data_IF_539902052699
#
_entry.id   IF_539902052699
#
_cell.length_a   1.000
_cell.length_b   1.000
_cell.length_c   1.000
_cell.angle_alpha   90.00
_cell.angle_beta   90.00
_cell.angle_gamma   90.00
#
_symmetry.space_group_name_H-M   'P 1'
#
loop_
_entity.id
_entity.type
_entity.pdbx_description
1 polymer ?
#
# COMPACT_ATOMS: atom_id res chain seq x y z
N UNK A 1 -15.83 27.31 -6.65
CA UNK A 1 -16.17 27.81 -5.16
C UNK A 1 -15.53 26.78 -3.81
N UNK A 2 -14.57 27.14 -3.67
CA UNK A 2 -12.92 26.04 -2.80
C UNK A 2 -13.53 25.32 -1.71
N UNK A 3 -14.88 26.04 -1.02
CA UNK A 3 -15.25 25.78 -0.01
C UNK A 3 -16.18 24.76 -0.05
N UNK A 4 -17.08 24.93 -0.85
CA UNK A 4 -18.15 23.16 -1.52
C UNK A 4 -17.38 22.39 -1.55
N UNK A 5 -16.29 22.35 -2.13
CA UNK A 5 -15.38 21.44 -1.99
C UNK A 5 -14.96 20.07 -1.01
N UNK A 6 -14.72 21.27 -0.19
CA UNK A 6 -14.72 20.86 1.27
C UNK A 6 -15.38 19.23 1.85
N UNK A 7 -16.63 18.92 1.34
CA UNK A 7 -17.54 18.26 1.73
C UNK A 7 -17.42 17.06 0.69
N UNK A 8 -16.45 16.55 -0.55
CA UNK A 8 -16.38 15.96 -1.46
C UNK A 8 -15.77 14.66 -0.78
N UNK A 9 -16.29 13.62 -1.13
CA UNK A 9 -16.08 12.39 -0.39
C UNK A 9 -14.99 11.67 -0.33
N UNK A 10 -14.02 12.14 -1.82
CA UNK A 10 -12.44 11.53 -2.64
C UNK A 10 -11.77 12.27 -1.57
N UNK A 11 -12.11 13.90 -1.40
CA UNK A 11 -11.03 14.65 -0.82
C UNK A 11 -11.26 14.52 0.77
N UNK A 12 -12.33 14.43 1.27
CA UNK A 12 -12.46 13.85 2.42
C UNK A 12 -11.35 12.52 2.98
N UNK A 13 -12.02 11.19 2.20
CA UNK A 13 -11.32 9.88 2.14
C UNK A 13 -9.86 10.25 2.37
N UNK A 14 -9.33 10.97 1.22
CA UNK A 14 -7.93 11.60 1.75
C UNK A 14 -6.99 11.85 2.91
N UNK A 15 -8.00 13.34 3.54
CA UNK A 15 -7.57 13.87 4.61
C UNK A 15 -7.67 12.63 5.25
N UNK A 16 -8.80 11.96 5.75
CA UNK A 16 -8.83 10.98 7.13
C UNK A 16 -8.22 9.86 7.24
N UNK A 17 -7.90 9.21 6.16
CA UNK A 17 -7.23 8.59 5.98
C UNK A 17 -5.68 8.29 6.73
N UNK A 18 -5.89 7.12 7.98
CA UNK A 18 -4.74 7.05 8.67
C UNK A 18 -3.77 5.32 9.03
N UNK A 19 -2.91 5.53 9.32
CA UNK A 19 -2.27 4.10 9.26
C UNK A 19 -2.81 2.97 10.61
N UNK A 20 -3.33 2.43 9.82
CA UNK A 20 -4.04 1.17 11.05
C UNK A 20 -2.87 0.06 10.72
N UNK A 21 -2.94 0.08 12.46
CA UNK A 21 -1.87 -1.24 12.93
C UNK A 21 -3.12 -2.07 14.17
N UNK A 22 -3.63 -2.26 14.04
CA UNK A 22 -4.58 -2.98 15.37
C UNK A 22 -6.36 -3.25 14.53
N UNK A 23 -6.43 -4.17 14.17
CA UNK A 23 -7.56 -5.15 13.97
C UNK A 23 -8.23 -5.75 14.44
N UNK A 24 -9.70 -5.25 14.07
CA UNK A 24 -11.15 -6.19 14.68
C UNK A 24 -10.68 -7.75 14.49
N UNK A 25 -10.89 -8.65 15.23
CA UNK A 25 -11.66 -9.93 14.84
C UNK A 25 -12.96 -10.03 13.96
N UNK A 26 -12.31 -9.52 12.42
CA UNK A 26 -13.14 -9.83 11.22
C UNK A 26 -12.86 -9.74 10.10
N UNK A 27 -13.24 -11.11 9.28
CA UNK A 27 -12.70 -11.22 7.60
C UNK A 27 -13.21 -10.23 6.75
N UNK A 28 -12.06 -10.25 6.26
CA UNK A 28 -12.16 -9.17 4.52
C UNK A 28 -12.72 -10.12 3.61
N UNK A 29 -13.83 -9.52 2.99
CA UNK A 29 -14.56 -10.44 1.99
C UNK A 29 -13.59 -10.37 0.66
N UNK A 30 -13.85 -11.30 -0.18
CA UNK A 30 -13.20 -11.63 -1.28
C UNK A 30 -13.68 -9.93 -2.35
N UNK A 31 -14.83 -9.87 -1.65
CA UNK A 31 -15.54 -8.72 -2.81
C UNK A 31 -14.60 -7.28 -2.65
N UNK A 32 -14.39 -7.07 -1.25
CA UNK A 32 -13.30 -5.85 -0.67
C UNK A 32 -12.04 -6.28 -1.13
N UNK A 33 -11.45 -7.16 -0.96
CA UNK A 33 -10.22 -7.40 -1.99
C UNK A 33 -10.44 -7.07 -3.52
N UNK A 34 -11.31 -7.34 -4.03
CA UNK A 34 -11.24 -7.29 -5.02
C UNK A 34 -11.48 -5.19 -5.62
N UNK A 35 -12.31 -5.07 -4.83
CA UNK A 35 -12.65 -3.34 -5.26
C UNK A 35 -10.56 -2.83 -5.14
N UNK A 36 -9.95 -3.21 -3.70
CA UNK A 36 -8.95 -2.80 -3.65
C UNK A 36 -7.89 -2.94 -4.66
N UNK A 37 -7.69 -4.20 -4.82
CA UNK A 37 -6.74 -4.39 -6.48
C UNK A 37 -7.36 -3.55 -7.55
N UNK A 38 -8.87 -3.06 -7.39
CA UNK A 38 -9.46 -2.58 -8.60
C UNK A 38 -8.81 -1.47 -8.89
N UNK A 39 -8.72 -1.01 -7.41
CA UNK A 39 -8.36 0.50 -7.13
C UNK A 39 -6.74 0.77 -7.24
N UNK A 40 -6.14 -0.65 -6.82
CA UNK A 40 -4.16 -0.37 -7.02
C UNK A 40 -4.25 -0.38 -8.52
N UNK A 41 -4.49 -1.21 -9.43
CA UNK A 41 -4.14 -1.26 -11.00
C UNK A 41 -4.92 -0.17 -11.68
N UNK A 42 -5.90 0.88 -11.15
CA UNK A 42 -6.12 2.16 -11.65
C UNK A 42 -5.16 3.50 -11.45
N UNK A 43 -3.75 2.70 -10.68
CA UNK A 43 -3.16 3.80 -10.46
C UNK A 43 -2.32 3.89 -11.60
N UNK A 44 -2.04 5.72 -12.08
CA UNK A 44 -0.54 5.74 -13.09
C UNK A 44 0.21 5.20 -13.14
N UNK A 45 1.05 5.09 -14.19
CA UNK A 45 2.22 4.61 -14.41
C UNK A 45 3.10 4.57 -15.64
N UNK A 46 4.71 5.18 -15.82
CA UNK A 46 5.66 5.00 -16.92
C UNK A 46 4.79 4.88 -17.82
N UNK A 47 4.53 5.42 -18.98
CA UNK A 47 4.07 5.19 -20.52
C UNK A 47 3.09 4.06 -20.60
N UNK A 48 2.60 3.98 -19.20
CA UNK A 48 1.01 2.76 -19.05
C UNK A 48 1.58 1.45 -18.99
N UNK A 49 3.21 1.18 -18.16
CA UNK A 49 3.56 -0.27 -18.19
C UNK A 49 3.32 -1.02 -17.27
N UNK A 50 2.79 -0.69 -16.01
CA UNK A 50 1.90 -1.50 -15.01
C UNK A 50 2.56 -2.47 -14.85
N UNK A 51 3.68 -2.14 -13.77
CA UNK A 51 4.90 -3.10 -13.63
C UNK A 51 4.43 -3.20 -12.54
N UNK A 52 3.16 -3.80 -11.91
CA UNK A 52 2.92 -4.56 -10.38
C UNK A 52 2.55 -5.77 -10.74
N UNK A 53 2.41 -6.77 -9.95
CA UNK A 53 1.86 -8.03 -9.31
C UNK A 53 1.59 -7.56 -8.38
N UNK A 54 0.43 -8.51 -7.72
CA UNK A 54 -0.08 -8.68 -6.12
C UNK A 54 0.02 -9.64 -5.83
N UNK A 55 0.01 -10.12 -4.41
CA UNK A 55 0.30 -11.15 -3.90
C UNK A 55 -0.80 -11.31 -2.67
N UNK A 56 -2.11 -11.89 -2.57
CA UNK A 56 -2.92 -11.41 -1.59
C UNK A 56 -2.80 -12.46 -0.57
N UNK A 57 -2.73 -12.46 0.70
CA UNK A 57 -2.24 -13.19 1.79
C UNK A 57 -3.06 -13.64 2.70
N UNK A 58 -3.81 -14.26 2.84
CA UNK A 58 -4.88 -14.45 3.80
C UNK A 58 -4.87 -15.79 4.91
N UNK A 59 -3.63 -16.68 4.39
CA UNK A 59 -3.28 -17.87 5.31
C UNK A 59 -2.60 -17.15 6.53
N UNK A 60 -2.39 -17.36 7.50
CA UNK A 60 -2.51 -16.86 9.38
C UNK A 60 -1.01 -17.46 9.55
N UNK A 61 -0.51 -18.49 8.89
CA UNK A 61 0.76 -18.86 8.89
C UNK A 61 1.68 -18.07 8.35
N UNK A 62 1.39 -17.68 7.01
CA UNK A 62 2.35 -16.96 6.20
C UNK A 62 1.99 -15.98 6.67
N UNK A 63 1.19 -15.19 6.93
CA UNK A 63 0.28 -13.51 7.88
C UNK A 63 1.93 -13.85 8.80
N UNK A 64 1.99 -14.71 9.73
CA UNK A 64 2.90 -14.59 10.95
C UNK A 64 3.96 -14.63 10.58
N UNK A 65 4.62 -15.59 9.49
CA UNK A 65 5.75 -15.58 8.68
C UNK A 65 6.19 -14.63 8.36
N UNK A 66 5.59 -13.71 7.62
CA UNK A 66 5.47 -12.21 7.61
C UNK A 66 6.37 -10.96 8.33
N UNK A 67 5.21 -11.32 9.36
CA UNK A 67 5.32 -10.30 10.82
C UNK A 67 6.41 -10.53 11.03
N UNK A 68 6.97 -11.79 11.23
CA UNK A 68 7.96 -12.33 12.14
C UNK A 68 9.42 -11.71 11.23
N UNK A 69 9.74 -11.60 9.75
CA UNK A 69 10.10 -11.83 9.23
C UNK A 69 10.89 -10.33 8.69
N UNK A 70 10.04 -9.24 9.08
CA UNK A 70 9.99 -8.08 8.47
C UNK A 70 10.24 -7.17 9.89
N UNK A 71 10.58 -6.19 10.23
CA UNK A 71 10.95 -5.27 11.17
C UNK A 71 10.03 -4.90 11.91
N UNK A 72 9.25 -4.08 11.05
CA UNK A 72 7.89 -3.07 11.50
C UNK A 72 6.77 -3.71 11.04
N UNK A 73 6.42 -4.68 11.18
CA UNK A 73 5.26 -5.45 10.55
C UNK A 73 4.67 -6.41 11.28
N UNK A 74 4.92 -6.33 12.51
CA UNK A 74 4.40 -7.05 13.87
C UNK A 74 2.85 -7.37 13.15
N UNK A 75 1.70 -6.14 13.10
CA UNK A 75 0.46 -5.89 13.07
C UNK A 75 0.19 -6.94 11.83
N UNK A 76 0.87 -7.81 11.01
CA UNK A 76 0.07 -8.02 10.35
C UNK A 76 -0.54 -9.66 10.53
N UNK A 77 0.89 -10.25 11.78
CA UNK A 77 -0.25 -11.60 12.21
C UNK A 77 -1.56 -11.44 12.90
N UNK A 78 -2.02 -10.25 12.95
CA UNK A 78 -3.23 -10.01 13.70
C UNK A 78 -4.28 -9.68 12.54
N UNK A 79 -3.46 -8.83 11.30
CA UNK A 79 -4.50 -8.94 10.30
C UNK A 79 -5.39 -9.90 9.35
N UNK A 80 -6.51 -9.68 9.18
CA UNK A 80 -7.03 -10.84 8.72
C UNK A 80 -6.65 -10.64 7.01
N UNK A 81 -5.84 -10.09 6.60
CA UNK A 81 -5.41 -10.55 5.02
C UNK A 81 -4.40 -9.35 5.04
N UNK A 82 -3.41 -9.30 3.98
CA UNK A 82 -1.88 -8.52 3.86
C UNK A 82 -1.72 -8.79 1.73
N UNK A 83 -1.85 -7.31 1.47
CA UNK A 83 -1.30 -7.69 -0.29
C UNK A 83 0.06 -7.23 0.21
N UNK A 84 1.18 -7.92 -0.51
CA UNK A 84 2.63 -7.70 -1.05
C UNK A 84 2.11 -7.19 -2.44
N UNK A 85 2.70 -5.80 -2.74
CA UNK A 85 2.84 -4.90 -4.09
C UNK A 85 4.31 -5.40 -4.61
N UNK A 86 4.48 -6.20 -5.78
CA UNK A 86 5.68 -6.82 -6.08
C UNK A 86 6.11 -5.74 -7.27
N UNK A 87 7.08 -5.53 -7.96
CA UNK A 87 7.58 -5.10 -8.88
C UNK A 87 7.95 -6.39 -10.05
N UNK A 88 7.19 -6.03 -11.20
CA UNK A 88 7.74 -7.48 -12.31
C UNK A 88 8.70 -6.86 -13.26
N UNK A 89 10.06 -6.89 -13.05
CA UNK A 89 10.88 -6.38 -13.97
C UNK A 89 10.61 -6.65 -15.16
N UNK A 90 10.36 -7.72 -16.03
CA UNK A 90 9.47 -8.10 -17.37
C UNK A 90 8.88 -6.25 -18.11
N UNK A 91 8.23 -6.07 -17.05
CA UNK A 91 7.10 -4.54 -17.24
C UNK A 91 8.05 -3.21 -17.14
N UNK A 92 9.43 -3.59 -16.89
CA UNK A 92 9.67 -1.98 -16.31
C UNK A 92 10.61 -1.43 -17.87
N UNK A 93 10.84 -0.01 -17.64
CA UNK A 93 11.07 0.41 -19.14
C UNK A 93 12.78 0.67 -19.30
N UNK A 94 13.22 -0.22 -20.57
CA UNK A 94 14.07 -0.10 -21.04
C UNK A 94 15.26 0.82 -21.04
N UNK A 95 16.42 0.97 -20.26
CA UNK A 95 17.21 2.07 -20.75
C UNK A 95 16.94 3.30 -19.95
N UNK A 96 15.98 3.46 -19.20
CA UNK A 96 15.43 4.13 -17.93
C UNK A 96 15.94 3.97 -16.70
N UNK A 97 16.48 4.53 -15.72
CA UNK A 97 17.30 4.23 -14.41
C UNK A 97 16.14 3.15 -13.60
N UNK A 98 16.44 2.40 -13.14
CA UNK A 98 15.50 1.45 -12.09
C UNK A 98 15.10 2.10 -10.88
N UNK A 99 14.29 3.41 -10.90
CA UNK A 99 13.24 3.92 -9.66
C UNK A 99 11.90 4.55 -10.25
N UNK A 100 11.92 4.38 -11.66
CA UNK A 100 10.55 4.59 -12.17
C UNK A 100 9.23 3.78 -11.81
N UNK A 101 9.76 2.28 -11.78
CA UNK A 101 8.51 1.75 -11.35
C UNK A 101 8.55 1.24 -9.41
N UNK A 102 9.57 1.92 -9.02
CA UNK A 102 9.10 2.07 -7.64
C UNK A 102 7.69 3.39 -7.32
N UNK A 103 8.10 4.54 -8.48
CA UNK A 103 6.78 5.47 -8.57
C UNK A 103 6.03 5.02 -8.60
N UNK A 104 5.52 4.11 -9.77
CA UNK A 104 4.03 3.59 -10.08
C UNK A 104 3.63 2.66 -9.29
N UNK A 105 5.08 1.66 -8.63
CA UNK A 105 4.11 1.29 -7.40
C UNK A 105 3.99 1.85 -6.04
N UNK A 106 4.52 2.48 -5.58
CA UNK A 106 3.84 3.88 -5.05
C UNK A 106 2.59 4.38 -5.31
N UNK A 107 2.44 4.68 -6.58
CA UNK A 107 1.09 5.49 -6.49
C UNK A 107 -0.24 4.11 -6.64
N UNK A 108 0.33 3.17 -6.67
CA UNK A 108 -0.50 1.81 -7.18
C UNK A 108 -0.79 1.76 -5.43
N UNK A 109 0.38 1.68 -4.46
CA UNK A 109 0.39 1.55 -2.55
C UNK A 109 -0.46 2.20 -2.10
N UNK A 110 -0.60 3.59 -2.93
CA UNK A 110 -1.63 4.51 -2.01
C UNK A 110 -2.65 4.51 -2.64
N UNK A 111 -3.33 4.02 -3.37
CA UNK A 111 -4.10 3.66 -4.37
C UNK A 111 -5.13 2.42 -3.36
N UNK A 112 -4.44 1.59 -2.95
CA UNK A 112 -4.75 0.14 -2.00
C UNK A 112 -5.14 0.78 -0.23
N UNK A 113 -4.65 2.23 0.08
CA UNK A 113 -4.41 2.77 1.39
C UNK A 113 -5.94 3.13 1.66
N UNK A 114 -6.63 3.82 0.31
CA UNK A 114 -7.01 5.14 0.27
C UNK A 114 -8.73 4.44 -0.42
N UNK A 115 -8.18 3.30 -1.27
CA UNK A 115 -9.46 2.33 -1.15
C UNK A 115 -10.21 1.32 -0.50
N UNK A 116 -9.21 1.00 0.86
CA UNK A 116 -9.35 0.14 2.05
C UNK A 116 -10.14 0.92 3.15
N UNK A 117 -9.70 2.26 2.85
CA UNK A 117 -10.22 3.64 3.67
C UNK A 117 -11.69 3.90 3.38
N UNK A 118 -12.06 3.64 2.02
CA UNK A 118 -13.14 4.21 1.66
C UNK A 118 -14.36 3.38 2.10
N UNK A 119 -13.87 1.84 1.94
CA UNK A 119 -14.94 1.10 2.36
C UNK A 119 -15.05 0.46 3.46
N UNK A 120 -14.59 1.06 4.33
CA UNK A 120 -14.29 1.11 6.21
C UNK A 120 -13.07 0.09 6.51
N UNK A 121 -12.29 -0.28 5.69
CA UNK A 121 -10.94 -1.04 6.44
C UNK A 121 -10.05 -0.27 6.71
N UNK A 122 -8.63 -0.63 6.72
CA UNK A 122 -7.38 0.24 7.33
C UNK A 122 -6.25 -0.78 6.87
N UNK A 123 -5.09 0.34 6.90
CA UNK A 123 -4.12 -0.43 6.18
C UNK A 123 -2.82 0.25 6.54
N UNK A 124 -1.83 0.14 6.27
CA UNK A 124 -0.86 0.26 6.69
C UNK A 124 0.97 -0.39 5.62
N UNK A 125 1.29 0.93 5.04
CA UNK A 125 2.65 0.73 4.72
C UNK A 125 3.47 0.17 5.08
N UNK A 126 4.19 -1.34 5.00
CA UNK A 126 5.70 -1.51 5.91
C UNK A 126 6.41 -2.13 4.33
N UNK A 127 7.51 -1.04 4.31
CA UNK A 127 8.55 -1.11 3.40
C UNK A 127 9.43 -2.56 3.61
N UNK A 128 9.52 -3.36 2.22
CA UNK A 128 10.40 -3.86 2.19
C UNK A 128 11.51 -3.51 1.21
N UNK A 129 11.22 -3.30 -0.18
CA UNK A 129 12.71 -2.54 -1.15
C UNK A 129 12.77 -0.93 -0.35
N UNK A 130 14.25 -1.00 -0.78
CA UNK A 130 15.08 -1.66 -0.89
C UNK A 130 16.25 -2.83 -0.47
N UNK A 131 15.59 -2.97 1.00
CA UNK A 131 16.46 -3.99 2.02
C UNK A 131 16.65 -5.33 1.55
N UNK A 132 17.77 -5.58 1.01
CA UNK A 132 17.92 -7.04 0.70
C UNK A 132 17.62 -8.36 2.02
N UNK A 133 17.86 -7.83 2.92
CA UNK A 133 17.50 -8.57 4.29
C UNK A 133 16.18 -8.22 4.59
N UNK A 134 15.16 -7.77 4.01
CA UNK A 134 14.19 -7.99 3.96
C UNK A 134 13.27 -8.62 2.61
N UNK A 135 13.82 -8.50 1.33
CA UNK A 135 13.10 -9.00 0.29
C UNK A 135 13.62 -10.17 0.47
N UNK A 136 14.76 -11.11 1.02
CA UNK A 136 14.86 -12.27 0.34
C UNK A 136 14.19 -13.09 1.81
N UNK A 137 13.69 -12.74 2.98
CA UNK A 137 13.09 -13.62 3.36
C UNK A 137 11.31 -13.59 2.89
N UNK A 138 10.95 -12.65 2.89
CA UNK A 138 9.85 -12.36 1.37
C UNK A 138 9.61 -13.32 0.47
N UNK A 139 10.76 -12.98 -0.17
CA UNK A 139 11.24 -14.06 -2.01
C UNK A 139 10.34 -15.55 -1.36
N UNK A 140 10.90 -15.85 0.13
CA UNK A 140 11.49 -17.30 -0.06
C UNK A 140 10.44 -17.74 0.77
N UNK A 141 9.06 -16.91 1.79
CA UNK A 141 8.01 -16.68 2.35
C UNK A 141 6.95 -17.76 1.23
N UNK A 142 6.78 -16.19 0.18
CA UNK A 142 6.01 -16.44 -0.86
C UNK A 142 6.22 -17.16 -1.84
N UNK A 143 7.71 -17.98 -2.33
CA UNK A 143 7.72 -18.21 -3.35
C UNK A 143 7.76 -17.72 -4.45
N UNK A 144 8.40 -16.17 -4.35
CA UNK A 144 8.45 -15.77 -5.62
C UNK A 144 9.63 -15.95 -6.52
N UNK A 145 9.31 -15.59 -7.93
CA UNK A 145 10.42 -15.81 -8.76
C UNK A 145 11.35 -14.18 -8.28
N UNK A 146 12.50 -14.69 -9.43
CA UNK A 146 13.34 -13.84 -8.99
C UNK A 146 12.84 -12.44 -10.10
N UNK A 147 11.84 -12.40 -10.98
CA UNK A 147 11.69 -11.23 -11.41
C UNK A 147 10.54 -10.77 -11.07
N UNK A 148 10.36 -10.63 -9.71
CA UNK A 148 9.28 -10.14 -8.98
C UNK A 148 9.86 -9.91 -7.90
N UNK A 149 9.81 -8.19 -7.67
CA UNK A 149 11.18 -7.54 -6.45
C UNK A 149 10.03 -7.34 -5.69
N UNK A 150 9.60 -7.70 -4.19
CA UNK A 150 8.61 -7.27 -3.01
C UNK A 150 8.75 -5.98 -2.96
N UNK A 151 8.00 -4.95 -3.00
CA UNK A 151 8.25 -3.66 -3.03
C UNK A 151 7.83 -2.98 -1.31
N UNK A 152 6.83 -3.62 -1.45
CA UNK A 152 5.82 -3.41 0.14
C UNK A 152 4.80 -4.57 0.70
N UNK A 153 4.38 -4.51 1.96
CA UNK A 153 3.48 -5.08 2.17
C UNK A 153 2.37 -4.13 3.09
N UNK A 154 1.27 -4.19 2.72
CA UNK A 154 0.19 -3.56 3.17
C UNK A 154 -1.03 -4.52 3.69
N UNK A 155 -0.59 -5.15 5.33
CA UNK A 155 -1.78 -5.45 5.90
C UNK A 155 -3.19 -4.70 6.23
N UNK A 156 -4.36 -5.49 6.25
CA UNK A 156 -5.26 -4.98 5.87
C UNK A 156 -6.32 -5.61 6.89
N UNK A 157 -7.36 -4.33 7.22
CA UNK A 157 -8.64 -5.09 8.03
C UNK A 157 -9.18 -4.25 8.65
N UNK A 158 -10.87 -4.39 9.46
CA UNK A 158 -11.49 -3.56 10.04
C UNK A 158 -10.30 -3.17 11.39
N UNK A 159 -10.63 -1.45 11.48
CA UNK A 159 -10.12 -0.91 12.81
C UNK A 159 -10.38 -1.56 14.07
N UNK A 160 -9.77 -1.48 14.71
CA UNK A 160 -10.29 -2.04 15.85
C UNK A 160 -11.05 -0.42 16.92
N UNK A 161 -10.61 0.16 16.54
CA UNK A 161 -10.54 1.62 16.60
C UNK A 161 -10.81 2.36 15.59
N UNK A 162 -11.54 3.73 15.99
CA UNK A 162 -11.50 4.77 15.00
C UNK A 162 -10.13 5.78 15.76
N UNK A 163 -9.84 6.25 14.34
CA UNK A 163 -8.48 7.06 14.38
C UNK A 163 -8.67 8.25 13.94
N UNK A 164 -8.47 9.46 14.81
CA UNK A 164 -8.23 10.55 14.63
C UNK A 164 -7.34 10.85 13.53
N UNK A 165 -7.71 11.78 12.23
CA UNK A 165 -7.08 12.26 11.26
C UNK A 165 -5.72 13.37 12.12
N UNK A 166 -4.48 13.19 11.62
CA UNK A 166 -3.60 14.26 12.27
C UNK A 166 -3.68 15.38 10.86
N UNK A 167 -3.69 16.80 11.31
CA UNK A 167 -3.94 17.29 10.13
C UNK A 167 -2.05 17.66 9.85
N UNK A 168 -1.59 17.73 8.69
CA UNK A 168 -0.49 17.70 8.09
C UNK A 168 -0.18 18.44 7.39
N UNK A 169 -0.72 19.77 6.99
CA UNK A 169 -0.67 21.06 6.31
C UNK A 169 -0.02 21.97 6.48
N UNK A 170 1.22 21.95 6.29
CA UNK A 170 2.44 22.98 6.41
C UNK A 170 2.69 23.89 5.39
N UNK A 171 1.78 24.79 5.32
CA UNK A 171 1.96 26.19 4.40
C UNK A 171 3.38 26.70 3.53
N UNK A 172 4.18 26.21 4.95
CA UNK A 172 5.70 27.23 4.80
C UNK A 172 6.60 26.03 3.80
N UNK A 173 6.02 25.04 3.65
CA UNK A 173 6.15 23.76 2.52
C UNK A 173 5.71 24.08 1.06
N UNK A 174 5.28 25.19 0.90
CA UNK A 174 4.82 25.25 -0.67
C UNK A 174 5.15 26.60 -0.94
N UNK A 175 6.07 26.56 -2.03
CA UNK A 175 6.70 27.62 -2.89
C UNK A 175 5.79 28.12 -4.12
N UNK A 176 5.95 29.06 -4.36
CA UNK A 176 5.55 29.82 -5.55
C UNK A 176 6.26 30.70 -6.86
N UNK A 177 6.17 29.89 -7.99
CA UNK A 177 6.90 29.75 -9.34
C UNK A 177 8.30 29.42 -8.39
N UNK A 178 9.10 29.54 -7.54
CA UNK A 178 10.63 29.52 -7.51
C UNK A 178 10.51 29.19 -5.78
N UNK A 179 11.29 28.22 -5.51
CA UNK A 179 12.20 27.97 -3.72
C UNK A 179 12.33 29.15 -2.98
N UNK A 180 11.48 29.60 -2.07
CA UNK A 180 11.78 31.07 -1.30
C UNK A 180 12.11 30.63 -0.18
#
# INVERSE_FOLDING_TARGET
DVYKRQDNDVYMNILRRVSVRIYAEKTVSPEQISAILHAAMSAPSGVNKQPWEFVVVDDPELLRQLADSLPYAKMTAQAPVAIVVCGNRERFIEGVDDVLWEQDLSASSENILLAAHAIGLGGVWTCIYPHEERIAPVRKILNLPYDLIPFNLIPNGYPEKEHAPMNKWHPERVHQNRFS
#
